data_IF_675626740012
#
_entry.id   IF_675626740012
#
_cell.length_a   1.000
_cell.length_b   1.000
_cell.length_c   1.000
_cell.angle_alpha   90.00
_cell.angle_beta   90.00
_cell.angle_gamma   90.00
#
_symmetry.space_group_name_H-M   'P 1'
#
loop_
_entity.id
_entity.type
_entity.pdbx_description
1 polymer ?
#
# COMPACT_ATOMS: atom_id res chain seq x y z
N UNK A 1 -10.10 -30.19 -19.90
CA UNK A 1 -8.48 -29.39 -19.16
C UNK A 1 -8.26 -28.91 -20.76
N UNK A 2 -8.12 -27.39 -20.96
CA UNK A 2 -7.53 -26.67 -21.96
C UNK A 2 -7.91 -25.24 -21.89
N UNK A 3 -7.25 -24.50 -20.76
CA UNK A 3 -7.31 -23.21 -20.93
C UNK A 3 -6.66 -22.26 -21.51
N UNK A 4 -6.90 -22.38 -23.00
CA UNK A 4 -6.39 -21.56 -24.00
C UNK A 4 -6.25 -19.91 -24.02
N UNK A 5 -5.07 -19.57 -23.61
CA UNK A 5 -4.72 -18.13 -24.71
C UNK A 5 -5.00 -16.68 -23.76
N UNK A 6 -3.58 -16.27 -23.31
CA UNK A 6 -4.05 -14.99 -23.44
C UNK A 6 -3.51 -13.79 -24.18
N UNK A 7 -3.84 -12.86 -24.56
CA UNK A 7 -3.67 -12.09 -25.08
C UNK A 7 -4.68 -10.96 -25.85
N UNK A 8 -4.12 -9.17 -25.81
CA UNK A 8 -4.60 -8.61 -26.82
C UNK A 8 -6.19 -7.99 -26.13
N UNK A 9 -6.07 -6.11 -26.41
CA UNK A 9 -5.14 -4.89 -26.66
C UNK A 9 -5.15 -3.96 -25.34
N UNK A 10 -4.08 -3.01 -25.05
CA UNK A 10 -4.27 -1.43 -24.68
C UNK A 10 -4.40 -0.88 -26.10
N UNK A 11 -5.81 -0.28 -26.09
CA UNK A 11 -5.73 0.89 -27.11
C UNK A 11 -5.46 2.13 -26.65
N UNK A 12 -4.54 2.82 -26.79
CA UNK A 12 -4.24 4.18 -26.55
C UNK A 12 -4.74 5.14 -27.30
N UNK A 13 -5.43 6.30 -26.35
CA UNK A 13 -6.22 7.35 -26.87
C UNK A 13 -5.34 8.47 -26.81
N UNK A 14 -5.79 9.60 -28.15
CA UNK A 14 -4.82 10.98 -27.99
C UNK A 14 -5.58 11.89 -28.04
N UNK A 15 -6.19 13.28 -27.52
CA UNK A 15 -6.11 14.09 -27.80
C UNK A 15 -5.50 14.92 -27.19
N UNK A 16 -4.82 16.53 -27.58
CA UNK A 16 -5.07 17.45 -28.63
C UNK A 16 -4.13 18.45 -28.34
N UNK A 17 -3.43 19.17 -28.89
CA UNK A 17 -2.80 21.14 -28.88
C UNK A 17 -3.69 21.94 -29.33
N UNK A 18 -3.38 22.53 -28.23
CA UNK A 18 -4.34 23.90 -28.81
C UNK A 18 -2.95 25.24 -27.94
N UNK A 19 -2.41 25.71 -28.65
CA UNK A 19 -1.71 27.17 -27.84
C UNK A 19 -2.57 28.43 -27.90
N UNK A 20 -2.36 29.28 -27.61
CA UNK A 20 -2.94 30.43 -27.22
C UNK A 20 -1.63 31.55 -26.20
N UNK A 21 -1.12 32.72 -27.22
CA UNK A 21 -0.09 33.30 -26.49
C UNK A 21 -0.48 33.96 -25.56
N UNK A 22 0.65 34.50 -24.57
CA UNK A 22 1.00 36.12 -24.27
C UNK A 22 -0.34 36.84 -23.33
N UNK A 23 0.26 37.22 -22.03
CA UNK A 23 0.88 38.26 -21.40
C UNK A 23 0.29 38.63 -19.91
N UNK A 24 1.42 38.77 -19.37
CA UNK A 24 1.58 40.26 -18.07
C UNK A 24 0.68 40.45 -16.61
N UNK A 25 1.76 40.35 -15.72
CA UNK A 25 1.26 40.88 -14.40
C UNK A 25 0.42 40.52 -13.36
N UNK A 26 1.26 40.82 -12.18
CA UNK A 26 1.06 41.15 -10.60
C UNK A 26 0.86 40.19 -9.40
N UNK A 27 1.40 40.78 -8.57
CA UNK A 27 1.09 40.27 -7.16
C UNK A 27 0.32 40.65 -6.35
N UNK A 28 -0.93 40.12 -5.71
CA UNK A 28 -0.94 40.64 -4.51
C UNK A 28 -1.25 39.45 -3.28
N UNK A 29 -0.68 39.30 -2.06
CA UNK A 29 -0.90 38.87 -1.10
C UNK A 29 -2.32 39.15 -0.35
N UNK A 30 -3.02 38.07 -0.20
CA UNK A 30 -3.74 38.23 1.01
C UNK A 30 -4.23 37.09 1.63
N UNK A 31 -3.65 37.34 3.01
CA UNK A 31 -4.02 36.08 4.25
C UNK A 31 -5.73 35.71 4.38
N UNK A 32 -5.99 34.09 4.32
CA UNK A 32 -7.12 34.20 4.82
C UNK A 32 -6.70 33.29 5.81
N UNK A 33 -7.10 33.36 6.92
CA UNK A 33 -6.69 32.23 7.97
C UNK A 33 -8.10 31.86 8.19
N UNK A 34 -7.77 30.29 7.34
CA UNK A 34 -8.56 29.36 8.30
C UNK A 34 -8.29 28.56 9.44
N UNK A 35 -9.17 28.12 10.54
CA UNK A 35 -8.44 27.36 11.57
C UNK A 35 -8.53 25.93 11.39
N UNK A 36 -7.04 25.93 10.99
CA UNK A 36 -6.38 24.37 10.76
C UNK A 36 -7.07 23.57 12.05
N UNK A 37 -8.12 22.92 11.39
CA UNK A 37 -8.27 21.80 12.27
C UNK A 37 -7.16 20.66 12.36
N UNK A 38 -6.54 20.81 13.26
CA UNK A 38 -5.46 19.77 13.59
C UNK A 38 -5.85 18.08 13.27
N UNK A 39 -6.04 18.00 11.61
CA UNK A 39 -6.33 16.61 11.30
C UNK A 39 -5.19 16.15 11.88
N UNK A 40 -4.82 15.02 12.71
CA UNK A 40 -3.90 14.20 13.22
C UNK A 40 -3.06 13.34 12.16
N UNK A 41 -2.91 13.74 11.10
CA UNK A 41 -2.03 13.48 10.24
C UNK A 41 -1.58 12.22 10.14
N UNK A 42 -2.54 10.97 9.97
CA UNK A 42 -2.19 9.25 10.47
C UNK A 42 -1.37 9.07 9.05
N UNK A 43 0.05 8.97 9.70
CA UNK A 43 1.26 8.83 8.46
C UNK A 43 0.86 7.44 7.84
N UNK A 44 0.42 7.19 7.08
CA UNK A 44 0.63 5.59 6.09
C UNK A 44 1.95 4.57 6.34
N UNK A 45 1.84 3.84 6.39
CA UNK A 45 3.28 3.30 6.52
C UNK A 45 4.03 2.90 5.29
N UNK A 46 5.48 3.54 5.81
CA UNK A 46 6.31 3.00 4.42
C UNK A 46 6.66 1.96 4.04
N UNK A 47 7.60 2.32 2.63
CA UNK A 47 7.49 0.79 2.24
C UNK A 47 8.61 -0.27 2.88
N UNK A 48 9.58 0.85 3.09
CA UNK A 48 10.62 0.20 4.38
C UNK A 48 10.30 -0.57 5.49
N UNK A 49 9.40 -0.08 5.97
CA UNK A 49 8.76 -0.79 7.42
C UNK A 49 8.14 -2.04 6.80
N UNK A 50 6.83 -1.81 5.42
CA UNK A 50 6.41 -3.04 4.78
C UNK A 50 7.66 -4.31 4.76
N UNK A 51 8.66 -3.63 4.07
CA UNK A 51 9.97 -4.73 3.91
C UNK A 51 10.44 -5.34 5.01
N UNK A 52 10.65 -4.75 6.20
CA UNK A 52 11.23 -5.04 7.37
C UNK A 52 10.47 -6.58 7.67
N UNK A 53 8.79 -5.89 8.04
CA UNK A 53 7.65 -7.38 8.46
C UNK A 53 7.57 -8.51 7.42
N UNK A 54 7.83 -8.23 6.14
CA UNK A 54 7.67 -9.18 4.79
C UNK A 54 9.04 -10.30 5.13
N UNK A 55 10.30 -9.53 5.38
CA UNK A 55 11.64 -10.38 5.89
C UNK A 55 10.84 -11.62 6.79
N UNK A 56 10.00 -11.19 7.96
CA UNK A 56 9.61 -12.20 9.59
C UNK A 56 8.58 -13.02 9.06
N UNK A 57 7.77 -12.43 7.95
CA UNK A 57 6.21 -13.10 7.55
C UNK A 57 6.68 -14.48 7.36
N UNK A 58 7.66 -15.09 6.68
CA UNK A 58 8.03 -16.16 6.19
C UNK A 58 6.95 -16.62 5.62
N UNK A 59 6.80 -18.05 5.05
CA UNK A 59 5.64 -19.09 4.57
C UNK A 59 4.29 -18.64 4.83
N UNK A 60 4.11 -18.19 6.08
CA UNK A 60 2.71 -17.97 7.02
C UNK A 60 1.75 -16.30 6.03
N UNK A 61 2.60 -15.62 4.90
CA UNK A 61 2.50 -14.66 4.70
C UNK A 61 1.03 -14.80 4.09
N UNK A 62 0.98 -15.79 2.92
CA UNK A 62 -0.65 -16.46 2.54
C UNK A 62 -1.77 -16.38 3.66
N UNK A 63 -2.04 -17.17 4.57
CA UNK A 63 -2.37 -17.11 5.43
C UNK A 63 -2.91 -15.86 6.23
N UNK A 64 -2.18 -14.70 6.55
CA UNK A 64 -2.13 -13.79 6.90
C UNK A 64 -2.62 -12.54 6.22
N UNK A 65 -2.43 -12.75 4.68
CA UNK A 65 -2.86 -12.06 3.72
C UNK A 65 -4.37 -11.98 3.71
N UNK A 66 -5.11 -13.50 3.72
CA UNK A 66 -6.43 -13.94 3.57
C UNK A 66 -6.97 -13.72 4.58
N UNK A 67 -6.70 -14.59 5.87
CA UNK A 67 -7.28 -14.50 6.91
C UNK A 67 -7.26 -12.90 8.06
N UNK A 68 -6.23 -12.05 7.71
CA UNK A 68 -5.86 -10.88 8.89
C UNK A 68 -5.92 -9.59 7.87
N UNK A 69 -5.20 -9.68 6.68
CA UNK A 69 -5.25 -8.99 6.21
C UNK A 69 -6.72 -8.94 4.95
N UNK A 70 -7.43 -9.87 5.33
CA UNK A 70 -9.04 -9.86 4.05
C UNK A 70 -8.34 -9.73 2.63
N UNK A 71 -7.16 -9.99 2.11
CA UNK A 71 -6.76 -10.16 0.74
C UNK A 71 -7.63 -10.93 -0.10
N UNK A 72 -8.26 -11.00 -1.11
CA UNK A 72 -8.77 -12.13 -1.84
C UNK A 72 -7.64 -12.63 -2.39
N UNK A 73 -8.10 -14.22 -2.22
CA UNK A 73 -7.20 -15.99 -2.63
C UNK A 73 -6.71 -14.78 -4.03
N UNK A 74 -7.50 -14.60 -5.11
CA UNK A 74 -6.99 -14.06 -6.65
C UNK A 74 -5.20 -12.97 -6.12
N UNK A 75 -5.20 -12.06 -5.63
CA UNK A 75 -4.55 -11.50 -4.82
C UNK A 75 -3.24 -12.13 -4.49
N UNK A 76 -3.38 -13.19 -3.59
CA UNK A 76 -2.08 -13.82 -3.20
C UNK A 76 -1.50 -14.45 -4.64
N UNK A 77 -2.53 -15.47 -4.81
CA UNK A 77 -2.10 -15.91 -6.31
C UNK A 77 -1.06 -14.82 -7.37
N UNK A 78 -1.47 -14.09 -7.43
CA UNK A 78 -0.93 -12.69 -8.15
C UNK A 78 0.69 -12.08 -7.57
N UNK A 79 0.92 -12.22 -6.26
CA UNK A 79 1.73 -11.75 -5.55
C UNK A 79 2.78 -13.19 -5.68
N UNK A 80 2.24 -13.69 -5.60
CA UNK A 80 3.13 -15.68 -6.00
C UNK A 80 3.88 -15.46 -7.72
N UNK A 81 3.08 -15.54 -8.41
CA UNK A 81 3.03 -15.65 -9.55
C UNK A 81 4.01 -14.22 -9.97
N UNK A 82 3.85 -13.03 -9.60
CA UNK A 82 4.83 -12.19 -9.70
C UNK A 82 5.92 -11.91 -9.37
N UNK A 83 6.55 -12.35 -8.13
CA UNK A 83 7.55 -12.06 -7.81
C UNK A 83 8.88 -13.63 -7.15
N UNK A 84 9.53 -13.07 -7.13
CA UNK A 84 10.12 -14.88 -7.53
C UNK A 84 10.44 -15.53 -5.73
N UNK A 85 10.36 -14.50 -4.57
CA UNK A 85 10.87 -14.67 -3.28
C UNK A 85 9.79 -14.82 -2.76
N UNK A 86 9.75 -15.41 -1.65
CA UNK A 86 8.93 -15.11 0.19
C UNK A 86 8.78 -14.01 0.48
N UNK A 87 9.99 -13.50 0.21
CA UNK A 87 9.95 -11.88 1.21
C UNK A 87 9.04 -11.05 -0.09
N UNK A 88 9.67 -11.00 -1.16
CA UNK A 88 8.82 -10.15 -2.39
C UNK A 88 7.52 -10.34 -2.40
N UNK A 89 6.96 -11.66 -1.97
CA UNK A 89 5.74 -11.75 -2.92
C UNK A 89 4.80 -11.50 -1.03
N UNK A 90 5.46 -11.85 -0.19
CA UNK A 90 5.35 -11.16 1.04
C UNK A 90 4.98 -9.27 0.72
N UNK A 91 6.04 -8.73 0.91
CA UNK A 91 6.30 -7.98 0.43
C UNK A 91 5.00 -6.76 -0.69
N UNK A 92 4.86 -7.26 -1.77
CA UNK A 92 4.01 -7.38 -2.66
C UNK A 92 2.46 -7.35 -2.11
N UNK A 93 2.23 -8.47 -1.40
CA UNK A 93 1.18 -8.73 -0.76
C UNK A 93 0.43 -7.49 0.64
N UNK A 94 1.50 -7.07 1.41
CA UNK A 94 1.39 -6.06 2.19
C UNK A 94 1.15 -4.40 1.08
N UNK A 95 1.37 -4.28 0.13
CA UNK A 95 1.27 -3.27 -0.66
C UNK A 95 -0.25 -3.36 -1.23
N UNK A 96 -0.22 -4.53 -1.42
CA UNK A 96 -1.66 -4.84 -2.13
C UNK A 96 -3.08 -4.19 -0.73
N UNK A 97 -2.75 -4.63 0.42
CA UNK A 97 -2.90 -3.94 2.13
C UNK A 97 -3.22 -2.56 1.89
N UNK A 98 -1.91 -1.81 1.70
CA UNK A 98 -1.88 -0.47 1.85
C UNK A 98 -2.85 0.21 0.87
N UNK A 99 -2.49 -0.28 -0.29
CA UNK A 99 -3.38 0.14 -1.69
C UNK A 99 -5.08 0.19 -1.37
N UNK A 100 -5.32 -1.11 -0.59
CA UNK A 100 -6.62 -1.01 -0.13
C UNK A 100 -6.99 -0.11 0.72
N UNK A 101 -6.40 -0.18 1.86
CA UNK A 101 -6.88 0.69 2.96
C UNK A 101 -6.27 2.70 2.61
N UNK A 102 -5.60 2.67 2.03
CA UNK A 102 -5.28 4.19 1.36
C UNK A 102 -4.60 4.93 2.81
N UNK A 103 -5.38 5.70 3.00
CA UNK A 103 -5.12 6.83 3.98
C UNK A 103 -5.69 6.23 5.63
N UNK A 104 -6.22 5.30 5.93
CA UNK A 104 -6.11 4.05 6.60
C UNK A 104 -4.84 3.32 6.61
N UNK A 105 -4.25 3.00 5.81
CA UNK A 105 -2.83 2.06 5.98
C UNK A 105 -1.77 2.66 6.99
N UNK A 106 -1.98 2.49 7.91
CA UNK A 106 -1.24 3.17 9.32
C UNK A 106 -0.62 2.11 10.23
N UNK A 107 0.78 2.25 10.56
CA UNK A 107 1.89 1.13 11.16
C UNK A 107 0.78 0.50 12.41
N UNK A 108 0.28 1.46 12.93
CA UNK A 108 -0.53 0.88 14.17
C UNK A 108 -2.00 -0.05 13.56
N UNK A 109 -2.70 0.33 12.36
CA UNK A 109 -3.53 -0.46 12.11
C UNK A 109 -3.16 -1.79 11.92
N UNK A 110 -1.94 -1.54 11.26
CA UNK A 110 -1.14 -2.98 10.66
C UNK A 110 -0.42 -3.93 11.85
N UNK A 111 -0.31 -3.24 13.44
CA UNK A 111 0.21 -3.59 14.09
C UNK A 111 -0.96 -4.61 14.67
N UNK A 112 -2.43 -3.67 14.80
CA UNK A 112 -3.60 -3.88 15.32
C UNK A 112 -4.36 -5.32 15.37
N UNK A 113 -4.33 -5.43 13.46
CA UNK A 113 -4.54 -6.56 12.89
C UNK A 113 -3.77 -7.55 13.06
N UNK A 114 -2.55 -7.61 13.31
CA UNK A 114 -1.28 -8.71 13.28
C UNK A 114 -1.47 -9.31 14.54
N UNK A 115 -1.43 -8.35 15.68
CA UNK A 115 -1.24 -8.86 17.27
C UNK A 115 -2.55 -9.65 17.77
N UNK A 116 -3.24 -10.15 17.13
CA UNK A 116 -4.33 -10.69 16.86
C UNK A 116 -3.57 -12.26 17.79
N UNK A 117 -3.86 -12.96 18.67
CA UNK A 117 -3.11 -14.13 19.22
C UNK A 117 -3.07 -15.69 18.06
N UNK A 118 -4.43 -15.42 17.33
CA UNK A 118 -4.24 -16.40 16.25
C UNK A 118 -3.45 -16.16 14.92
N UNK A 119 -2.65 -15.26 15.19
CA UNK A 119 -2.23 -14.44 13.58
C UNK A 119 -0.55 -15.40 13.61
N UNK A 120 -0.30 -15.75 13.12
CA UNK A 120 0.79 -17.14 13.32
C UNK A 120 2.36 -15.89 13.29
N UNK A 121 2.07 -14.78 13.51
CA UNK A 121 3.65 -13.55 13.64
C UNK A 121 3.35 -13.36 15.34
N UNK A 122 4.68 -13.45 15.38
CA UNK A 122 5.26 -13.20 17.03
C UNK A 122 4.89 -11.67 17.40
N UNK A 123 5.01 -11.42 18.27
CA UNK A 123 5.29 -9.82 19.06
C UNK A 123 6.31 -9.37 18.33
N UNK A 124 7.16 -9.88 18.66
CA UNK A 124 9.03 -9.52 18.61
C UNK A 124 8.83 -8.84 16.87
N UNK A 125 8.38 -9.98 15.91
CA UNK A 125 8.30 -9.87 14.50
C UNK A 125 7.52 -8.68 14.22
N UNK A 126 6.89 -7.71 14.78
CA UNK A 126 6.14 -6.60 14.58
C UNK A 126 6.75 -5.75 15.15
N UNK A 127 7.88 -5.51 16.16
CA UNK A 127 8.40 -4.60 16.75
C UNK A 127 8.96 -3.23 15.01
N UNK A 128 9.24 -3.55 13.83
CA UNK A 128 9.78 -2.75 13.41
C UNK A 128 8.59 -1.74 13.00
N UNK A 129 7.29 -2.14 13.01
CA UNK A 129 5.97 -1.05 13.11
C UNK A 129 5.95 -0.37 14.40
N UNK A 130 6.76 -0.06 15.12
CA UNK A 130 6.33 0.48 16.54
C UNK A 130 7.92 1.87 16.22
N UNK A 131 8.92 1.49 15.30
CA UNK A 131 10.05 2.52 15.61
C UNK A 131 9.81 3.69 14.52
N UNK A 132 8.81 3.97 13.75
CA UNK A 132 7.87 5.10 13.09
C UNK A 132 7.19 6.24 14.23
N UNK A 133 7.04 5.70 15.16
CA UNK A 133 5.95 6.53 16.66
C UNK A 133 6.46 7.76 16.68
N UNK A 134 7.67 7.74 16.78
CA UNK A 134 8.92 8.97 17.41
C UNK A 134 8.31 10.62 16.62
#
# INVERSE_FOLDING_TARGET
MSCSLYLEKRKRGKPRDCGTAETASNLSENEMSTPKKNKVETKAVEDKTLMALAETMGHNWKQIGIQFLELKGYVIDQCELKEATVILQSFEMLKNWKNREKEGATALKLYSILANEKCPIGSEQLECLLEDTH
#
